data_IF_303062208109
#
_entry.id   IF_303062208109
#
_cell.length_a   1.000
_cell.length_b   1.000
_cell.length_c   1.000
_cell.angle_alpha   90.00
_cell.angle_beta   90.00
_cell.angle_gamma   90.00
#
_symmetry.space_group_name_H-M   'P 1'
#
loop_
_entity.id
_entity.type
_entity.pdbx_description
1 polymer ?
#
# COMPACT_ATOMS: atom_id res chain seq x y z
N UNK A 1 10.25 -22.51 6.04
CA UNK A 1 9.54 -21.78 5.06
C UNK A 1 9.88 -22.70 3.56
N UNK A 2 8.98 -23.31 2.87
CA UNK A 2 9.46 -23.84 1.77
C UNK A 2 10.39 -22.78 0.77
N UNK A 3 10.98 -23.19 0.02
CA UNK A 3 11.91 -22.39 -0.72
C UNK A 3 10.71 -22.22 -2.18
N UNK A 4 9.87 -23.17 -2.30
CA UNK A 4 9.21 -23.69 -3.11
C UNK A 4 8.05 -22.36 -2.78
N UNK A 5 7.47 -21.80 -2.01
CA UNK A 5 6.45 -21.28 -1.81
C UNK A 5 6.88 -19.79 -2.24
N UNK A 6 8.29 -19.46 -1.87
CA UNK A 6 9.07 -17.85 -3.06
C UNK A 6 9.05 -18.17 -4.17
N UNK A 7 9.70 -19.30 -4.82
CA UNK A 7 9.88 -19.58 -5.70
C UNK A 7 8.28 -19.83 -7.01
N UNK A 8 7.83 -20.34 -6.66
CA UNK A 8 6.26 -19.96 -6.42
C UNK A 8 4.96 -18.57 -7.17
N UNK A 9 5.48 -17.65 -5.75
CA UNK A 9 5.21 -16.77 -6.32
C UNK A 9 6.05 -15.75 -7.31
N UNK A 10 7.26 -16.08 -7.30
CA UNK A 10 8.08 -15.53 -8.29
C UNK A 10 7.78 -15.84 -9.86
N UNK A 11 7.91 -17.07 -9.86
CA UNK A 11 6.54 -17.66 -11.36
C UNK A 11 5.48 -16.86 -11.62
N UNK A 12 4.74 -16.65 -10.49
CA UNK A 12 3.61 -16.32 -10.81
C UNK A 12 3.54 -14.35 -11.51
N UNK A 13 4.95 -13.64 -10.82
CA UNK A 13 5.37 -12.69 -11.07
C UNK A 13 5.83 -12.61 -12.59
N UNK A 14 6.00 -13.53 -13.07
CA UNK A 14 6.69 -13.52 -14.36
C UNK A 14 5.57 -13.73 -15.59
N UNK A 15 4.76 -14.72 -14.90
CA UNK A 15 4.04 -15.02 -15.78
C UNK A 15 3.40 -13.74 -16.38
N UNK A 16 2.86 -13.04 -15.02
CA UNK A 16 1.92 -11.83 -15.29
C UNK A 16 2.56 -10.73 -15.88
N UNK A 17 3.85 -10.41 -17.14
CA UNK A 17 4.66 -9.70 -17.63
C UNK A 17 4.13 -9.59 -18.68
N UNK A 18 3.62 -8.32 -19.05
CA UNK A 18 3.06 -7.87 -20.54
C UNK A 18 4.11 -7.60 -21.82
N UNK A 19 4.45 -8.90 -22.35
CA UNK A 19 5.59 -9.22 -23.32
C UNK A 19 5.23 -9.34 -24.34
N UNK A 20 3.71 -9.78 -24.98
CA UNK A 20 2.97 -9.98 -25.70
C UNK A 20 1.64 -9.25 -25.95
N UNK A 21 0.84 -9.61 -27.22
CA UNK A 21 -0.72 -9.08 -26.83
C UNK A 21 -1.56 -10.79 -26.06
N UNK A 22 -2.37 -9.84 -24.92
CA UNK A 22 -2.79 -10.57 -23.69
C UNK A 22 -4.40 -11.33 -24.86
N UNK A 23 -4.78 -12.17 -23.60
CA UNK A 23 -5.75 -13.06 -24.31
C UNK A 23 -7.10 -12.13 -25.22
N UNK A 24 -6.97 -10.68 -24.37
CA UNK A 24 -8.13 -9.83 -25.04
C UNK A 24 -7.61 -8.80 -25.52
N UNK A 25 -6.35 -9.33 -26.10
CA UNK A 25 -5.72 -7.80 -27.16
C UNK A 25 -3.99 -7.37 -26.78
N UNK A 26 -4.10 -6.01 -28.04
CA UNK A 26 -2.69 -5.76 -28.01
C UNK A 26 -2.39 -4.89 -27.06
N UNK A 27 -1.13 -5.46 -26.56
CA UNK A 27 -0.37 -4.41 -25.08
C UNK A 27 0.08 -3.32 -25.59
N UNK A 28 -0.62 -2.09 -24.67
CA UNK A 28 -0.13 -1.02 -25.41
C UNK A 28 1.63 -0.65 -25.33
N UNK A 29 2.41 -0.04 -25.99
CA UNK A 29 4.18 -0.40 -26.18
C UNK A 29 4.54 0.11 -25.22
N UNK A 30 3.91 1.06 -24.11
CA UNK A 30 4.05 1.83 -22.70
C UNK A 30 4.08 0.72 -21.79
N UNK A 31 3.24 -0.54 -21.58
CA UNK A 31 3.10 -1.28 -20.73
C UNK A 31 4.01 -2.75 -20.84
N UNK A 32 4.69 -2.69 -21.88
CA UNK A 32 5.51 -4.05 -22.02
C UNK A 32 6.34 -3.63 -20.56
N UNK A 33 6.81 -5.07 -20.53
CA UNK A 33 7.39 -5.04 -19.21
C UNK A 33 6.56 -4.92 -17.79
N UNK A 34 5.54 -4.27 -17.43
CA UNK A 34 4.98 -3.92 -16.40
C UNK A 34 4.20 -5.28 -16.46
N UNK A 35 3.35 -5.52 -15.36
CA UNK A 35 2.89 -6.66 -15.11
C UNK A 35 1.42 -6.64 -14.59
N UNK A 36 0.30 -7.55 -15.11
CA UNK A 36 -1.29 -7.09 -15.02
C UNK A 36 -1.31 -7.13 -13.79
N UNK A 37 -2.23 -6.52 -12.96
CA UNK A 37 -2.71 -6.85 -11.56
C UNK A 37 -3.16 -8.05 -10.85
N UNK A 38 -4.03 -8.64 -12.30
CA UNK A 38 -4.54 -9.89 -11.62
C UNK A 38 -4.30 -11.08 -13.01
N UNK A 39 -4.10 -12.29 -12.40
CA UNK A 39 -4.16 -13.52 -13.28
C UNK A 39 -5.57 -13.23 -14.00
N UNK A 40 -5.50 -13.47 -15.52
CA UNK A 40 -6.60 -13.29 -16.19
C UNK A 40 -7.23 -15.11 -16.41
N UNK A 41 -8.50 -15.09 -16.19
CA UNK A 41 -8.92 -16.45 -15.84
C UNK A 41 -10.52 -16.18 -16.54
N UNK A 42 -10.96 -16.64 -17.38
CA UNK A 42 -12.00 -16.29 -17.92
C UNK A 42 -13.17 -17.17 -17.31
N UNK A 43 -12.83 -18.12 -16.63
CA UNK A 43 -13.68 -19.07 -15.90
C UNK A 43 -14.20 -18.48 -14.15
N UNK A 44 -13.92 -17.46 -14.04
CA UNK A 44 -13.54 -17.17 -12.55
C UNK A 44 -15.06 -16.19 -12.83
N UNK A 45 -15.42 -16.43 -11.56
CA UNK A 45 -16.83 -15.47 -11.55
C UNK A 45 -16.36 -14.04 -11.72
N UNK A 46 -15.33 -13.10 -11.15
CA UNK A 46 -15.07 -11.99 -11.34
C UNK A 46 -14.83 -11.65 -13.00
N UNK A 47 -14.96 -12.79 -13.53
CA UNK A 47 -13.91 -12.81 -15.20
C UNK A 47 -15.01 -11.41 -15.81
N UNK A 48 -15.81 -11.13 -15.55
CA UNK A 48 -16.84 -10.32 -16.66
C UNK A 48 -16.59 -9.03 -16.15
N UNK A 49 -15.95 -8.66 -14.64
CA UNK A 49 -16.14 -7.51 -13.66
C UNK A 49 -14.47 -7.19 -14.43
N UNK A 50 -14.66 -5.71 -15.09
CA UNK A 50 -13.44 -4.85 -15.93
C UNK A 50 -12.55 -4.73 -14.86
N UNK A 51 -12.58 -4.73 -13.50
CA UNK A 51 -12.08 -4.39 -12.37
C UNK A 51 -11.04 -5.59 -12.64
N UNK A 52 -11.46 -7.08 -12.90
CA UNK A 52 -9.99 -7.97 -12.92
C UNK A 52 -9.16 -8.41 -14.52
N UNK A 53 -9.87 -7.59 -15.52
CA UNK A 53 -9.13 -7.94 -16.55
C UNK A 53 -8.52 -7.04 -17.80
N UNK A 54 -7.47 -6.96 -18.00
CA UNK A 54 -6.46 -6.41 -18.41
C UNK A 54 -6.33 -4.82 -18.14
N UNK A 55 -6.02 -4.91 -16.52
CA UNK A 55 -5.86 -3.65 -16.08
C UNK A 55 -4.39 -3.85 -14.93
N UNK A 56 -3.68 -2.60 -14.88
CA UNK A 56 -2.62 -2.50 -14.24
C UNK A 56 -3.09 -1.23 -13.30
N UNK A 57 -3.11 -1.47 -11.83
CA UNK A 57 -3.15 -0.81 -10.57
C UNK A 57 -1.93 -0.28 -10.81
N UNK A 58 -1.47 1.07 -10.53
CA UNK A 58 -0.50 1.50 -10.40
C UNK A 58 0.33 1.37 -9.06
N UNK A 59 -0.13 1.06 -7.90
CA UNK A 59 0.02 0.86 -6.46
C UNK A 59 0.80 -1.48 -7.02
N UNK A 60 0.00 -1.95 -7.43
CA UNK A 60 0.54 -3.52 -7.74
C UNK A 60 1.98 -3.21 -8.32
N UNK A 61 2.10 -2.21 -9.54
CA UNK A 61 3.28 -2.36 -10.43
C UNK A 61 4.61 -1.61 -9.08
N UNK A 62 4.04 -1.31 -8.26
CA UNK A 62 5.30 -0.19 -7.45
C UNK A 62 5.65 -1.56 -6.06
N UNK A 63 4.64 -2.38 -6.02
CA UNK A 63 4.81 -3.95 -4.73
C UNK A 63 5.33 -5.00 -5.81
N UNK A 64 5.22 -4.75 -7.47
CA UNK A 64 6.27 -5.44 -8.40
C UNK A 64 7.61 -5.36 -8.54
N UNK A 65 7.91 -4.42 -8.62
CA UNK A 65 9.70 -3.23 -8.32
C UNK A 65 9.96 -3.69 -7.29
N UNK A 66 9.11 -3.28 -5.91
CA UNK A 66 10.10 -3.96 -4.70
C UNK A 66 10.61 -5.41 -4.36
N UNK A 67 9.31 -6.18 -4.63
CA UNK A 67 9.29 -8.04 -5.04
C UNK A 67 10.51 -8.34 -5.69
N UNK A 68 10.97 -7.60 -6.54
CA UNK A 68 12.04 -7.95 -7.66
C UNK A 68 13.02 -7.35 -7.46
N UNK A 69 13.55 -6.10 -6.20
CA UNK A 69 14.55 -5.63 -5.51
C UNK A 69 14.72 -6.47 -4.30
N UNK A 70 13.85 -7.16 -3.52
CA UNK A 70 14.02 -7.80 -2.38
C UNK A 70 14.12 -9.46 -2.90
N UNK A 71 14.13 -10.01 -4.26
CA UNK A 71 14.47 -11.06 -4.89
C UNK A 71 15.80 -11.01 -5.65
N UNK A 72 16.51 -9.87 -5.57
CA UNK A 72 17.83 -9.51 -6.32
C UNK A 72 17.84 -9.66 -7.72
N UNK A 73 16.58 -8.99 -8.50
CA UNK A 73 16.39 -9.41 -9.80
C UNK A 73 15.79 -8.01 -10.31
N UNK A 74 17.18 -7.18 -10.20
CA UNK A 74 17.64 -5.47 -10.19
C UNK A 74 17.42 -5.44 -11.83
N UNK A 75 17.92 -6.11 -12.69
CA UNK A 75 17.27 -6.08 -13.91
C UNK A 75 15.72 -5.75 -14.41
N UNK A 76 14.62 -6.55 -13.94
CA UNK A 76 13.71 -6.62 -13.70
C UNK A 76 13.20 -5.23 -13.18
N UNK A 77 13.38 -5.08 -11.87
CA UNK A 77 13.17 -3.75 -11.32
C UNK A 77 12.99 -2.32 -12.06
N UNK A 78 14.48 -2.49 -12.41
CA UNK A 78 15.25 -1.12 -13.49
C UNK A 78 14.34 -1.32 -14.58
N UNK A 79 13.57 -1.84 -15.27
CA UNK A 79 12.86 -1.80 -16.53
C UNK A 79 11.46 -1.46 -16.28
N UNK A 80 10.45 -1.73 -14.92
CA UNK A 80 9.32 -1.56 -14.82
C UNK A 80 9.72 -0.19 -13.77
N UNK A 81 10.42 0.54 -13.26
CA UNK A 81 10.55 1.16 -12.72
C UNK A 81 10.68 2.46 -13.78
N UNK A 82 11.65 1.95 -15.25
CA UNK A 82 11.76 2.92 -16.00
C UNK A 82 10.68 3.27 -16.73
N UNK A 83 9.75 1.93 -16.86
CA UNK A 83 8.51 2.23 -17.13
C UNK A 83 7.35 3.25 -16.51
N UNK A 84 7.72 2.63 -15.09
CA UNK A 84 6.14 3.81 -14.41
C UNK A 84 6.75 5.45 -14.50
N UNK A 85 8.04 5.34 -14.24
CA UNK A 85 8.46 7.24 -14.49
C UNK A 85 8.44 7.32 -16.06
N UNK A 86 8.44 6.78 -16.98
CA UNK A 86 7.84 6.91 -17.99
C UNK A 86 6.34 7.55 -18.18
N UNK A 87 5.53 6.69 -17.65
CA UNK A 87 3.87 6.93 -17.74
C UNK A 87 3.65 8.07 -16.75
N UNK A 88 4.51 8.20 -15.80
CA UNK A 88 4.38 10.15 -14.99
C UNK A 88 4.65 11.37 -15.97
N UNK A 89 5.92 10.65 -16.72
CA UNK A 89 6.39 12.07 -17.70
C UNK A 89 5.60 12.05 -18.84
N UNK A 90 4.24 11.01 -19.54
CA UNK A 90 3.53 10.93 -20.35
C UNK A 90 2.39 11.66 -19.76
N UNK A 91 1.84 11.25 -18.45
CA UNK A 91 0.59 11.74 -18.10
C UNK A 91 0.73 13.62 -17.52
N UNK A 92 2.12 13.87 -16.92
CA UNK A 92 2.48 15.47 -17.22
C UNK A 92 2.20 16.40 -18.44
N UNK A 93 2.56 15.51 -19.38
CA UNK A 93 2.64 16.27 -20.80
C UNK A 93 1.22 16.19 -21.40
N UNK A 94 0.46 15.31 -20.73
CA UNK A 94 -1.14 15.56 -21.17
C UNK A 94 -1.65 16.48 -20.01
N UNK A 95 -0.92 17.23 -18.80
CA UNK A 95 -1.88 18.28 -18.25
C UNK A 95 -1.79 17.48 -16.89
N UNK A 96 -1.52 16.53 -16.63
CA UNK A 96 -2.63 15.69 -14.90
C UNK A 96 -1.09 15.95 -14.21
N UNK A 97 -1.63 16.48 -12.74
CA UNK A 97 -0.31 16.39 -11.86
C UNK A 97 -0.42 15.94 -10.86
N UNK A 98 -0.96 14.63 -11.13
CA UNK A 98 -1.69 13.60 -9.87
C UNK A 98 -0.19 12.61 -10.26
N UNK A 99 1.05 12.89 -10.96
CA UNK A 99 2.09 12.00 -11.65
C UNK A 99 1.08 10.28 -12.72
N UNK A 100 0.39 9.59 -11.67
CA UNK A 100 -0.01 8.80 -12.25
C UNK A 100 -1.50 8.20 -11.69
N UNK A 101 -2.57 7.91 -12.76
CA UNK A 101 -4.03 7.60 -12.65
C UNK A 101 -3.85 6.36 -11.85
N UNK A 102 -5.02 6.19 -10.90
CA UNK A 102 -4.64 4.54 -9.86
C UNK A 102 -4.90 3.76 -10.47
N UNK A 103 -5.44 3.51 -12.08
CA UNK A 103 -5.12 2.45 -12.58
C UNK A 103 -5.61 2.79 -14.22
N UNK A 104 -4.95 1.51 -15.04
CA UNK A 104 -4.56 1.71 -16.80
C UNK A 104 -4.86 0.46 -17.16
N UNK A 105 -5.52 1.37 -18.61
CA UNK A 105 -6.28 -0.45 -19.28
C UNK A 105 -5.06 -1.08 -20.32
N UNK A 106 -4.46 -2.14 -20.03
CA UNK A 106 -3.17 -2.87 -20.52
C UNK A 106 -3.44 -2.85 -22.22
N UNK A 107 -4.16 -1.81 -22.84
CA UNK A 107 -4.06 -1.97 -24.19
C UNK A 107 -2.83 -0.10 -24.61
N UNK A 108 -3.20 0.11 -23.42
CA UNK A 108 -2.45 2.00 -23.30
C UNK A 108 -3.06 2.70 -24.09
N UNK A 109 -4.12 2.23 -24.19
CA UNK A 109 -5.32 3.59 -25.25
C UNK A 109 -5.40 4.05 -23.81
N UNK A 110 -5.82 3.92 -22.95
CA UNK A 110 -7.15 4.77 -21.73
C UNK A 110 -6.62 3.91 -20.46
N UNK A 111 -6.65 5.62 -19.68
CA UNK A 111 -6.53 5.25 -17.82
C UNK A 111 -8.01 4.02 -17.22
N UNK A 112 -8.27 3.22 -16.41
CA UNK A 112 -9.52 2.72 -16.42
C UNK A 112 -10.35 3.56 -15.49
N UNK A 113 -9.17 3.89 -14.06
CA UNK A 113 -9.33 4.97 -13.13
C UNK A 113 -9.00 6.40 -13.28
N UNK A 114 -9.28 7.57 -13.42
CA UNK A 114 -8.78 8.75 -13.70
C UNK A 114 -8.44 8.90 -12.29
N UNK A 115 -8.67 8.96 -11.22
CA UNK A 115 -7.96 9.25 -10.32
C UNK A 115 -6.75 9.45 -9.95
N UNK A 116 -6.32 10.28 -9.38
CA UNK A 116 -4.63 9.78 -8.68
C UNK A 116 -4.88 9.93 -7.43
N UNK A 117 -4.89 8.84 -6.47
CA UNK A 117 -4.51 8.52 -5.27
C UNK A 117 -3.20 8.87 -4.40
N UNK A 118 -2.98 9.87 -3.65
CA UNK A 118 -1.61 10.39 -3.34
C UNK A 118 -0.80 9.33 -2.63
N UNK A 119 -1.95 7.91 -1.80
CA UNK A 119 -1.00 6.63 -1.47
C UNK A 119 -0.25 6.29 -2.52
N UNK A 120 -1.13 5.50 -3.42
CA UNK A 120 -0.57 5.03 -4.77
C UNK A 120 0.35 5.32 -5.19
N UNK A 121 0.42 6.91 -5.42
CA UNK A 121 1.27 7.83 -6.59
C UNK A 121 3.01 7.80 -4.82
N UNK A 122 2.63 7.78 -3.92
CA UNK A 122 3.87 7.11 -2.60
C UNK A 122 4.28 6.14 -2.60
N UNK A 123 3.38 4.77 -2.82
CA UNK A 123 3.98 3.93 -3.25
C UNK A 123 5.08 3.56 -4.86
N UNK A 124 4.56 4.33 -5.94
CA UNK A 124 5.27 4.58 -6.66
C UNK A 124 6.58 5.60 -6.81
N UNK A 125 6.93 6.27 -5.86
CA UNK A 125 7.85 7.09 -5.71
C UNK A 125 8.83 6.66 -4.76
N UNK A 126 8.12 5.76 -3.44
CA UNK A 126 9.01 4.84 -2.84
C UNK A 126 9.76 3.64 -3.58
N UNK A 127 9.12 2.75 -4.43
CA UNK A 127 9.88 1.88 -5.15
C UNK A 127 10.70 2.63 -6.28
N UNK A 128 10.71 3.70 -6.78
CA UNK A 128 11.85 4.34 -7.26
C UNK A 128 12.71 5.19 -6.99
N UNK A 129 12.82 5.61 -5.50
CA UNK A 129 13.70 5.85 -4.47
C UNK A 129 14.40 5.08 -4.39
N UNK A 130 13.78 3.15 -4.14
CA UNK A 130 14.71 2.13 -3.55
C UNK A 130 15.43 1.73 -4.53
N UNK A 131 14.81 1.57 -6.08
CA UNK A 131 15.39 1.26 -7.04
C UNK A 131 17.20 2.10 -7.23
N UNK A 132 16.41 3.21 -6.98
CA UNK A 132 17.44 4.24 -7.53
C UNK A 132 18.66 4.28 -6.08
N UNK A 133 18.25 3.61 -5.12
CA UNK A 133 19.17 3.71 -4.11
C UNK A 133 20.14 2.46 -4.04
N UNK A 134 19.86 1.85 -4.51
CA UNK A 134 20.22 0.94 -4.92
C UNK A 134 21.43 0.63 -5.94
N UNK A 135 20.40 1.36 -6.98
CA UNK A 135 21.68 1.68 -8.36
C UNK A 135 22.65 2.92 -8.09
N UNK A 136 22.50 3.74 -6.85
CA UNK A 136 23.28 5.18 -7.42
C UNK A 136 22.63 6.06 -8.60
N UNK A 137 21.22 5.16 -9.13
CA UNK A 137 20.71 6.43 -9.67
C UNK A 137 20.41 7.92 -9.68
N UNK A 138 21.18 9.09 -9.86
CA UNK A 138 21.52 10.08 -10.04
C UNK A 138 20.65 11.09 -10.40
N UNK A 139 19.97 10.25 -11.75
CA UNK A 139 19.18 10.97 -12.90
C UNK A 139 17.39 10.75 -12.27
N UNK A 140 17.50 9.34 -11.96
CA UNK A 140 15.90 9.07 -11.16
C UNK A 140 15.51 9.99 -9.93
N UNK A 141 16.51 10.01 -8.88
CA UNK A 141 16.64 10.50 -7.85
C UNK A 141 16.12 11.82 -7.91
N UNK A 142 16.83 12.86 -8.79
CA UNK A 142 16.33 14.22 -9.28
C UNK A 142 14.83 14.25 -9.78
N UNK A 143 14.47 13.74 -10.83
CA UNK A 143 13.06 13.43 -11.19
C UNK A 143 12.01 13.16 -10.18
N UNK A 144 12.45 12.69 -9.02
CA UNK A 144 11.64 11.75 -8.33
C UNK A 144 11.75 13.15 -7.26
N UNK A 145 12.65 13.83 -6.60
CA UNK A 145 12.51 15.27 -5.95
C UNK A 145 11.53 16.04 -6.99
N UNK A 146 11.86 16.72 -7.95
CA UNK A 146 10.90 17.33 -8.67
C UNK A 146 9.55 16.66 -8.69
N UNK A 147 9.06 15.46 -8.32
CA UNK A 147 8.15 14.62 -8.56
C UNK A 147 7.33 14.75 -7.44
N UNK A 148 8.26 14.87 -5.82
CA UNK A 148 7.91 15.35 -4.34
C UNK A 148 7.48 16.76 -4.53
N UNK A 149 7.85 17.35 -5.05
CA UNK A 149 8.27 19.16 -5.03
C UNK A 149 6.48 19.80 -5.46
N UNK A 150 6.45 18.63 -7.09
CA UNK A 150 5.32 19.75 -7.82
C UNK A 150 3.87 18.68 -7.03
N UNK A 151 4.28 17.35 -7.05
CA UNK A 151 2.91 16.84 -7.06
C UNK A 151 2.66 16.78 -4.85
N UNK A 152 3.55 16.19 -4.49
CA UNK A 152 3.36 15.94 -2.78
C UNK A 152 3.05 16.61 -2.36
N UNK A 153 4.18 17.98 -2.42
CA UNK A 153 3.80 19.22 -1.72
C UNK A 153 3.02 19.99 -1.63
N UNK A 154 2.03 19.60 -2.71
CA UNK A 154 1.02 20.65 -2.94
C UNK A 154 -0.22 20.17 -2.31
N UNK A 155 -0.23 18.81 -2.13
CA UNK A 155 -1.24 17.73 -1.58
C UNK A 155 -1.50 17.91 -0.06
N UNK A 156 0.20 18.72 0.68
CA UNK A 156 -0.06 18.79 1.90
C UNK A 156 -1.08 20.32 2.59
N UNK A 157 -1.68 20.02 3.41
CA UNK A 157 -2.61 21.00 3.70
C UNK A 157 -1.68 21.36 5.18
N UNK A 158 -1.13 23.20 4.35
CA UNK A 158 -0.22 23.81 4.64
C UNK A 158 -0.74 25.24 5.50
N UNK A 159 -2.31 25.57 5.69
CA UNK A 159 -2.90 26.38 6.74
C UNK A 159 -3.10 26.10 8.26
N UNK A 160 -2.32 26.65 9.31
CA UNK A 160 -2.48 26.77 10.37
C UNK A 160 -3.47 26.40 11.08
N UNK A 161 -4.92 27.11 10.28
CA UNK A 161 -6.35 27.30 10.83
C UNK A 161 -6.84 25.99 10.75
N UNK A 162 -6.35 25.52 9.37
CA UNK A 162 -7.29 23.87 8.82
C UNK A 162 -6.97 23.31 9.91
N UNK A 163 -8.44 22.23 10.65
CA UNK A 163 -7.81 21.20 11.66
C UNK A 163 -7.25 20.10 11.52
N UNK A 164 -6.88 19.59 9.88
CA UNK A 164 -6.07 19.16 9.43
C UNK A 164 -4.60 19.67 8.83
N UNK A 165 -4.10 20.66 9.49
CA UNK A 165 -2.84 21.02 9.14
C UNK A 165 -1.59 20.64 9.39
N UNK A 166 -0.89 20.35 8.29
CA UNK A 166 0.04 19.12 7.97
C UNK A 166 0.05 17.63 7.72
N UNK A 167 -1.49 17.14 7.59
CA UNK A 167 -1.91 16.08 6.57
C UNK A 167 -1.65 16.36 5.16
N UNK A 168 -1.97 15.14 4.77
CA UNK A 168 -1.36 14.92 3.05
C UNK A 168 -2.76 15.00 2.45
N UNK A 169 -3.70 15.72 1.85
CA UNK A 169 -5.16 15.40 1.19
C UNK A 169 -4.58 14.05 0.04
N UNK A 170 -6.42 13.19 0.70
CA UNK A 170 -6.48 11.89 -0.56
C UNK A 170 -5.96 11.65 -2.06
N UNK A 171 -5.40 13.02 -2.36
CA UNK A 171 -5.16 13.14 -3.87
C UNK A 171 -5.86 13.76 -5.22
N UNK A 172 -5.86 13.59 -5.78
CA UNK A 172 -6.60 14.40 -7.10
C UNK A 172 -7.87 13.75 -7.79
N UNK A 173 -8.58 13.92 -8.30
CA UNK A 173 -9.62 13.59 -8.92
C UNK A 173 -10.71 14.37 -10.44
N UNK A 174 -11.49 13.98 -10.37
CA UNK A 174 -12.11 14.83 -12.01
C UNK A 174 -13.31 15.63 -10.96
N UNK A 175 -13.21 16.93 -11.27
CA UNK A 175 -14.32 18.29 -11.13
C UNK A 175 -15.93 17.27 -11.32
N UNK A 176 -15.96 16.82 -12.38
CA UNK A 176 -17.17 16.03 -12.38
C UNK A 176 -17.99 15.09 -11.85
N UNK A 177 -16.88 14.26 -11.11
CA UNK A 177 -17.38 13.05 -10.49
C UNK A 177 -18.01 13.31 -9.12
N UNK A 178 -17.27 14.23 -8.54
CA UNK A 178 -18.22 15.00 -7.30
C UNK A 178 -19.31 15.49 -7.41
N UNK A 179 -19.11 15.86 -8.44
CA UNK A 179 -21.13 16.53 -9.28
C UNK A 179 -22.24 15.80 -9.19
N UNK A 180 -21.36 14.43 -9.85
CA UNK A 180 -22.46 13.44 -10.04
C UNK A 180 -22.80 12.51 -8.65
N UNK A 181 -21.98 12.61 -7.82
CA UNK A 181 -22.02 11.71 -6.57
C UNK A 181 -21.46 10.29 -6.97
N UNK A 182 -20.81 10.44 -8.18
CA UNK A 182 -20.55 8.85 -8.10
C UNK A 182 -19.24 8.75 -8.38
N UNK A 183 -18.29 8.20 -6.87
CA UNK A 183 -17.56 7.35 -6.65
C UNK A 183 -17.42 6.26 -6.96
N UNK A 184 -16.49 6.39 -8.27
CA UNK A 184 -16.03 4.98 -8.89
C UNK A 184 -17.01 4.64 -10.40
N UNK A 185 -17.27 5.32 -11.36
CA UNK A 185 -17.49 5.66 -12.98
C UNK A 185 -15.89 5.00 -13.74
N UNK A 186 -15.98 3.90 -14.31
CA UNK A 186 -15.00 3.84 -15.24
C UNK A 186 -15.41 4.39 -16.52
N UNK A 187 -15.76 5.77 -16.73
CA UNK A 187 -15.92 6.55 -17.63
C UNK A 187 -14.79 7.44 -17.87
N UNK A 188 -14.16 7.61 -18.87
CA UNK A 188 -13.32 8.80 -19.43
C UNK A 188 -14.19 10.15 -19.22
N UNK A 189 -13.33 10.86 -18.56
CA UNK A 189 -13.69 12.22 -18.27
C UNK A 189 -13.37 13.05 -18.94
N UNK A 190 -14.12 14.18 -19.80
CA UNK A 190 -13.65 15.31 -20.44
C UNK A 190 -13.63 16.48 -19.49
N UNK A 191 -12.78 16.17 -18.58
CA UNK A 191 -13.12 17.52 -17.13
C UNK A 191 -11.76 17.70 -16.82
N UNK A 192 -11.22 18.42 -15.35
CA UNK A 192 -10.33 18.49 -14.96
C UNK A 192 -10.20 18.12 -13.91
N UNK A 193 -9.26 17.17 -14.20
CA UNK A 193 -8.61 16.00 -13.63
C UNK A 193 -7.68 16.29 -12.52
N UNK A 194 -7.51 17.68 -12.02
CA UNK A 194 -6.54 18.13 -10.96
C UNK A 194 -7.64 18.96 -10.06
N UNK A 195 -8.66 18.60 -9.56
CA UNK A 195 -9.63 18.62 -8.25
C UNK A 195 -8.82 17.87 -6.76
N UNK A 196 -7.94 18.75 -6.12
CA UNK A 196 -8.11 17.82 -5.18
C UNK A 196 -9.21 17.48 -3.97
N UNK A 197 -8.80 16.28 -3.93
CA UNK A 197 -9.71 15.62 -2.78
C UNK A 197 -9.45 16.46 -1.31
N UNK A 198 -10.59 16.69 -1.03
CA UNK A 198 -10.37 17.45 0.47
C UNK A 198 -10.77 16.27 1.80
N UNK A 199 -10.84 15.42 1.49
CA UNK A 199 -10.42 13.78 2.21
C UNK A 199 -9.21 13.82 2.42
N UNK A 200 -8.70 13.51 4.26
CA UNK A 200 -7.23 12.63 4.49
C UNK A 200 -7.83 11.18 5.04
N UNK A 201 -6.80 10.37 3.96
CA UNK A 201 -6.49 8.99 4.62
C UNK A 201 -5.13 9.31 5.50
N UNK A 202 -5.39 8.35 6.66
CA UNK A 202 -4.09 7.82 7.23
C UNK A 202 -3.24 7.16 6.61
N UNK A 203 -3.48 5.94 5.76
CA UNK A 203 -2.62 5.41 5.11
C UNK A 203 -1.29 6.20 3.63
N UNK A 204 -2.54 7.38 3.25
CA UNK A 204 -1.53 8.08 2.45
C UNK A 204 -0.82 9.20 3.12
N UNK A 205 -1.15 9.72 4.81
CA UNK A 205 -0.40 10.10 5.15
C UNK A 205 1.30 9.41 5.43
N UNK A 206 1.11 7.83 5.68
CA UNK A 206 1.84 7.21 6.13
C UNK A 206 2.90 6.88 4.81
N UNK A 207 2.61 6.63 4.04
CA UNK A 207 3.04 6.68 2.67
C UNK A 207 3.94 8.14 2.26
N UNK A 208 3.24 8.94 2.16
CA UNK A 208 3.76 10.12 1.81
C UNK A 208 4.82 10.12 3.09
N UNK A 209 4.78 9.67 4.21
CA UNK A 209 6.20 9.79 5.25
C UNK A 209 7.05 8.95 5.01
N UNK A 210 6.69 7.89 4.54
CA UNK A 210 7.62 6.97 3.76
C UNK A 210 8.72 7.51 2.69
N UNK A 211 8.04 8.64 2.30
CA UNK A 211 8.46 8.87 0.43
C UNK A 211 9.44 10.22 0.96
N UNK A 212 9.10 11.19 1.75
CA UNK A 212 9.78 12.47 2.47
C UNK A 212 11.17 11.20 3.02
N UNK A 213 11.06 10.44 3.75
CA UNK A 213 12.24 9.81 4.32
C UNK A 213 12.88 9.06 3.46
N UNK A 214 12.15 8.59 2.74
CA UNK A 214 13.33 7.72 1.18
C UNK A 214 14.04 8.72 0.26
N UNK A 215 13.16 10.22 -0.64
CA UNK A 215 14.20 10.99 -1.25
C UNK A 215 15.56 11.92 -0.14
N UNK A 216 15.10 12.04 1.32
CA UNK A 216 16.29 12.73 1.91
C UNK A 216 17.24 11.79 1.85
N UNK A 217 16.93 10.60 1.76
CA UNK A 217 18.34 9.48 1.89
C UNK A 217 18.82 9.25 0.78
N UNK A 218 18.06 8.89 -0.34
CA UNK A 218 18.60 9.09 -1.29
C UNK A 218 19.28 10.57 -2.09
N UNK A 219 18.74 11.73 -1.82
CA UNK A 219 19.45 13.07 -1.88
C UNK A 219 20.73 12.66 -1.56
N UNK A 220 20.70 12.89 -0.21
CA UNK A 220 22.27 13.13 0.49
C UNK A 220 22.75 12.35 0.20
N UNK A 221 22.69 11.17 -0.44
CA UNK A 221 23.03 9.97 -0.81
C UNK A 221 24.34 9.82 -1.69
N UNK A 222 23.59 10.08 -2.85
CA UNK A 222 23.54 10.33 -4.46
C UNK A 222 24.00 11.54 -4.99
N UNK A 223 23.03 12.82 -4.42
CA UNK A 223 23.26 13.74 -5.19
C UNK A 223 24.21 14.97 -4.77
N UNK A 224 24.52 15.81 -5.42
CA UNK A 224 25.04 17.25 -4.56
C UNK A 224 24.29 17.61 -3.56
N UNK A 225 25.14 18.55 -2.52
CA UNK A 225 24.03 19.22 -1.27
C UNK A 225 22.76 20.03 -1.86
N UNK A 226 21.88 19.40 -1.33
CA UNK A 226 20.76 20.30 -1.62
C UNK A 226 20.12 20.71 -0.18
N UNK A 227 20.71 21.04 0.34
CA UNK A 227 20.02 21.78 1.81
C UNK A 227 18.68 22.18 1.98
N UNK A 228 18.51 23.17 0.89
CA UNK A 228 17.29 23.24 1.15
C UNK A 228 15.75 22.91 1.01
N UNK A 229 16.30 21.42 -0.14
CA UNK A 229 15.36 20.53 -0.02
C UNK A 229 15.22 19.14 0.87
N UNK A 230 16.26 19.10 1.61
CA UNK A 230 16.37 18.39 2.60
C UNK A 230 15.89 19.04 3.54
N UNK A 231 16.48 19.83 4.42
CA UNK A 231 15.41 21.02 5.27
C UNK A 231 13.85 21.38 4.85
N UNK A 232 13.41 21.25 3.78
CA UNK A 232 11.88 21.03 3.87
C UNK A 232 11.19 19.88 3.67
N UNK A 233 12.61 18.80 3.69
CA UNK A 233 11.13 17.21 3.65
C UNK A 233 11.11 16.84 5.08
N UNK A 234 12.11 17.74 5.64
CA UNK A 234 12.39 17.21 7.47
C UNK A 234 10.78 18.04 7.96
N UNK A 235 10.89 19.17 7.56
CA UNK A 235 9.89 20.16 8.05
C UNK A 235 8.49 19.79 7.68
N UNK A 236 8.24 19.22 6.78
CA UNK A 236 6.76 18.69 6.11
C UNK A 236 6.65 17.65 6.93
N UNK A 237 8.01 16.31 6.92
CA UNK A 237 7.51 15.40 7.22
C UNK A 237 7.13 15.36 8.94
N UNK A 238 7.70 15.97 9.26
CA UNK A 238 7.50 16.53 11.17
C UNK A 238 6.64 17.10 10.93
N UNK A 239 5.67 18.02 10.51
CA UNK A 239 4.14 18.57 10.57
C UNK A 239 3.21 17.48 10.03
N UNK A 240 3.67 16.38 9.04
CA UNK A 240 2.80 15.54 8.81
C UNK A 240 2.62 14.26 9.98
N UNK A 241 3.59 14.09 10.59
CA UNK A 241 3.77 12.97 11.50
C UNK A 241 3.07 13.47 12.85
N UNK A 242 3.16 14.78 13.26
CA UNK A 242 2.64 15.49 14.23
C UNK A 242 0.81 15.34 14.07
N UNK A 243 0.52 15.98 12.52
CA UNK A 243 -0.89 15.98 12.26
C UNK A 243 -1.29 14.53 12.24
N UNK A 244 -0.84 14.04 12.04
CA UNK A 244 -1.27 12.27 12.00
C UNK A 244 -1.47 11.88 13.39
N UNK A 245 -0.70 11.66 14.35
CA UNK A 245 -0.74 11.59 15.59
C UNK A 245 -1.90 12.45 15.85
N UNK A 246 -1.93 14.07 15.99
CA UNK A 246 -3.00 14.45 16.67
C UNK A 246 -4.42 14.18 16.60
N UNK A 247 -4.60 13.89 14.84
CA UNK A 247 -6.28 13.81 14.11
C UNK A 247 -6.12 12.13 14.28
N UNK A 248 -5.71 11.24 14.13
CA UNK A 248 -5.93 9.71 13.82
C UNK A 248 -5.68 9.03 15.16
N UNK A 249 -4.53 9.08 16.10
CA UNK A 249 -4.69 8.37 17.24
C UNK A 249 -5.94 8.35 18.09
N UNK A 250 -6.07 7.30 18.74
CA UNK A 250 -7.05 7.54 19.48
C UNK A 250 -5.91 6.80 21.16
N UNK A 251 -7.15 6.59 21.55
CA UNK A 251 -6.84 5.92 23.06
C UNK A 251 -5.91 4.57 22.78
N UNK A 252 -5.75 3.98 21.97
CA UNK A 252 -5.00 2.78 21.94
C UNK A 252 -5.30 2.22 19.96
N UNK A 253 -5.70 2.99 19.11
CA UNK A 253 -5.80 2.57 17.80
C UNK A 253 -5.26 3.70 16.84
N UNK A 254 -5.54 3.69 15.88
CA UNK A 254 -5.91 4.45 14.38
C UNK A 254 -6.98 4.55 13.87
N UNK A 255 -7.80 5.41 13.73
CA UNK A 255 -9.27 5.85 12.81
C UNK A 255 -8.34 5.57 11.18
N UNK A 256 -9.11 5.86 10.39
CA UNK A 256 -8.84 5.27 9.17
C UNK A 256 -8.45 6.90 8.42
N UNK A 257 -9.94 7.83 8.60
CA UNK A 257 -9.80 8.76 7.36
C UNK A 257 -10.91 9.84 8.19
N UNK A 258 -10.65 11.09 7.76
CA UNK A 258 -10.76 12.72 7.70
C UNK A 258 -11.90 13.35 7.02
N UNK A 259 -13.02 13.66 7.20
CA UNK A 259 -13.47 14.39 5.97
C UNK A 259 -13.01 15.79 6.16
N UNK A 260 -13.57 16.63 5.44
CA UNK A 260 -12.89 17.83 5.05
C UNK A 260 -12.68 19.39 6.15
N UNK A 261 -13.90 18.68 7.13
CA UNK A 261 -14.13 19.39 8.62
C UNK A 261 -12.91 18.94 9.48
N UNK A 262 -12.40 17.59 9.10
CA UNK A 262 -10.54 17.28 10.37
C UNK A 262 -12.03 15.92 11.29
N UNK A 263 -12.99 15.65 10.82
CA UNK A 263 -13.93 14.84 11.58
C UNK A 263 -13.70 13.48 11.18
N UNK A 264 -13.30 12.56 11.95
CA UNK A 264 -13.05 11.08 11.99
C UNK A 264 -14.54 10.32 11.19
N UNK A 265 -14.48 9.56 9.46
CA UNK A 265 -15.63 8.95 9.54
C UNK A 265 -16.37 8.15 9.63
N UNK A 266 -17.21 7.86 10.14
CA UNK A 266 -18.10 6.98 11.17
C UNK A 266 -18.73 5.84 10.26
N UNK A 267 -18.74 4.65 10.65
CA UNK A 267 -19.20 3.42 9.84
C UNK A 267 -21.16 3.45 10.08
N UNK A 268 -21.66 2.61 9.95
CA UNK A 268 -22.87 2.18 10.10
C UNK A 268 -23.53 2.23 11.70
N UNK A 269 -22.77 1.79 12.40
CA UNK A 269 -22.74 1.80 13.53
C UNK A 269 -22.62 2.99 14.52
N UNK A 270 -21.96 3.78 13.64
CA UNK A 270 -21.68 5.39 14.35
C UNK A 270 -20.83 5.71 14.93
N UNK A 271 -19.65 4.20 14.80
CA UNK A 271 -18.02 3.96 15.11
C UNK A 271 -16.67 4.58 14.85
N UNK A 272 -16.24 5.43 14.78
CA UNK A 272 -15.11 5.78 13.75
C UNK A 272 -14.79 4.49 12.57
N UNK A 273 -14.05 5.39 11.65
CA UNK A 273 -14.36 4.10 10.68
C UNK A 273 -12.55 3.51 11.17
N UNK A 274 -12.24 2.08 10.93
CA UNK A 274 -10.93 1.18 11.44
C UNK A 274 -10.72 0.15 10.84
N UNK A 275 -9.69 0.08 10.24
CA UNK A 275 -9.24 -0.81 9.19
C UNK A 275 -7.91 -1.26 9.57
N UNK A 276 -7.64 -2.60 9.63
CA UNK A 276 -6.25 -3.21 10.22
C UNK A 276 -5.15 -2.80 9.35
N UNK A 277 -4.57 -1.93 8.26
CA UNK A 277 -3.53 -1.55 7.54
C UNK A 277 -3.27 -0.12 8.24
N UNK A 278 -4.14 0.78 8.77
CA UNK A 278 -3.66 2.18 9.11
C UNK A 278 -3.43 1.91 10.84
N UNK A 279 -3.65 0.20 11.25
CA UNK A 279 -3.12 0.28 12.80
C UNK A 279 -1.98 -0.60 12.57
N UNK A 280 -1.46 -1.61 10.80
CA UNK A 280 -0.47 -1.67 11.13
C UNK A 280 0.60 -0.89 10.55
N UNK A 281 0.70 -0.20 9.42
CA UNK A 281 2.01 0.36 8.47
C UNK A 281 1.60 2.04 9.22
N UNK A 282 0.72 2.41 9.90
CA UNK A 282 1.04 3.69 11.00
C UNK A 282 1.36 3.97 12.09
N UNK A 283 1.56 2.26 12.91
CA UNK A 283 2.23 2.04 14.24
C UNK A 283 3.77 1.36 13.35
N UNK A 284 3.72 0.86 12.30
CA UNK A 284 5.28 0.61 11.98
C UNK A 284 5.94 1.86 11.81
N UNK A 285 5.29 2.78 10.72
CA UNK A 285 6.15 3.77 10.84
C UNK A 285 6.21 4.49 12.29
N UNK A 286 5.50 4.40 13.03
CA UNK A 286 5.36 5.62 14.40
C UNK A 286 6.70 4.98 15.10
N UNK A 287 6.95 3.49 15.12
CA UNK A 287 7.46 2.41 15.64
C UNK A 287 8.90 3.43 16.31
N UNK A 288 9.77 3.69 14.98
CA UNK A 288 10.86 4.24 15.93
C UNK A 288 10.40 6.04 17.11
N UNK A 289 9.85 6.11 17.28
CA UNK A 289 9.61 7.90 17.48
C UNK A 289 8.23 7.11 19.29
N UNK A 290 7.65 6.15 18.80
CA UNK A 290 6.85 6.01 20.18
C UNK A 290 6.32 4.26 20.07
N UNK A 291 7.15 3.53 20.67
CA UNK A 291 7.42 2.42 20.98
C UNK A 291 5.57 1.59 21.94
N UNK A 292 5.69 2.31 22.46
CA UNK A 292 4.43 1.85 23.71
C UNK A 292 2.91 2.09 22.72
N UNK A 293 2.83 3.26 21.52
CA UNK A 293 1.89 3.52 20.55
C UNK A 293 2.04 2.39 19.98
N UNK A 294 3.41 1.81 19.36
CA UNK A 294 3.07 0.43 18.51
C UNK A 294 2.68 -0.44 19.12
N UNK A 295 3.09 -0.94 20.49
CA UNK A 295 2.52 -1.93 21.45
C UNK A 295 1.41 -1.79 21.44
N UNK A 296 0.40 -0.64 21.84
CA UNK A 296 -0.82 -0.39 21.71
C UNK A 296 -2.21 -1.01 20.52
N UNK A 297 -1.63 -0.52 19.83
CA UNK A 297 -1.56 -0.87 18.13
C UNK A 297 -1.78 -1.96 17.59
N UNK A 298 -0.57 -2.90 17.92
CA UNK A 298 -0.19 -4.25 17.37
C UNK A 298 -1.47 -5.12 18.50
N UNK A 299 -1.67 -4.82 20.07
CA UNK A 299 -2.67 -5.16 21.09
C UNK A 299 -3.99 -5.39 20.46
N UNK A 300 -4.11 -3.68 19.78
CA UNK A 300 -5.77 -3.51 19.38
C UNK A 300 -6.21 -4.52 18.13
N UNK A 301 -4.95 -4.53 16.92
CA UNK A 301 -5.17 -5.27 15.84
C UNK A 301 -5.17 -6.99 16.54
N UNK A 302 -4.44 -7.45 17.35
CA UNK A 302 -4.38 -8.77 17.66
C UNK A 302 -5.82 -9.47 18.50
N UNK A 303 -6.50 -8.67 19.06
CA UNK A 303 -8.41 -8.52 19.86
C UNK A 303 -9.11 -8.36 19.16
N UNK A 304 -8.93 -7.00 18.19
CA UNK A 304 -10.32 -7.08 17.21
C UNK A 304 -10.30 -7.66 15.99
N UNK A 305 -8.96 -8.24 15.14
CA UNK A 305 -8.66 -8.12 13.78
C UNK A 305 -7.97 -9.97 13.50
N UNK A 306 -7.69 -10.19 14.54
CA UNK A 306 -7.13 -11.39 14.16
C UNK A 306 -8.03 -12.58 14.91
N UNK A 307 -8.85 -13.41 14.23
CA UNK A 307 -10.07 -14.47 14.01
C UNK A 307 -8.95 -15.38 13.96
N UNK A 308 -9.92 -16.90 13.85
CA UNK A 308 -10.48 -17.85 13.21
C UNK A 308 -10.78 -17.75 11.88
N UNK A 309 -10.07 -18.13 11.11
CA UNK A 309 -10.64 -17.90 9.28
C UNK A 309 -12.05 -19.32 9.31
N UNK A 310 -13.12 -18.95 9.02
CA UNK A 310 -13.97 -19.82 9.04
C UNK A 310 -13.48 -20.35 7.58
N UNK A 311 -13.88 -22.02 7.68
CA UNK A 311 -13.76 -22.37 6.38
C UNK A 311 -14.80 -22.54 5.11
N UNK A 312 -16.26 -21.54 5.80
CA UNK A 312 -16.82 -21.06 4.51
C UNK A 312 -16.35 -19.75 4.33
N UNK A 313 -15.29 -19.00 4.79
CA UNK A 313 -14.91 -17.77 3.95
C UNK A 313 -14.15 -17.50 3.17
N UNK A 314 -13.74 -18.94 3.05
CA UNK A 314 -12.26 -19.19 1.82
C UNK A 314 -13.01 -20.19 0.85
N UNK A 315 -13.67 -19.04 -0.76
CA UNK A 315 -13.87 -19.30 -1.35
C UNK A 315 -13.00 -19.32 -2.15
N UNK A 316 -13.50 -20.66 -4.11
CA UNK A 316 -12.87 -20.79 -4.92
C UNK A 316 -11.16 -21.31 -4.68
N UNK A 317 -11.40 -22.25 -3.47
CA UNK A 317 -9.99 -23.07 -3.74
C UNK A 317 -10.02 -24.29 -4.29
N UNK A 318 -8.85 -24.10 -4.60
CA UNK A 318 -8.23 -25.58 -5.43
C UNK A 318 -8.51 -27.24 -4.29
N UNK A 319 -9.01 -26.55 -3.02
CA UNK A 319 -9.40 -27.71 -1.83
C UNK A 319 -10.81 -27.07 -1.59
N UNK A 320 -11.23 -27.98 -1.56
CA UNK A 320 -12.61 -28.26 -0.62
C UNK A 320 -12.72 -26.93 0.50
N UNK A 321 -11.95 -27.23 1.25
CA UNK A 321 -12.35 -26.70 2.76
C UNK A 321 -11.11 -26.34 3.30
N UNK A 322 -10.66 -25.21 3.60
CA UNK A 322 -9.83 -24.61 4.90
C UNK A 322 -9.58 -25.75 6.17
N UNK A 323 -9.04 -26.14 6.34
CA UNK A 323 -8.22 -26.66 8.24
C UNK A 323 -8.86 -25.98 8.89
N UNK A 324 -9.51 -26.76 9.97
CA UNK A 324 -9.99 -26.08 11.27
C UNK A 324 -9.00 -25.68 12.37
N UNK A 325 -8.92 -24.25 12.43
CA UNK A 325 -7.70 -23.28 13.69
C UNK A 325 -7.12 -22.70 13.40
N UNK A 326 -7.07 -22.72 11.61
CA UNK A 326 -6.43 -21.34 10.99
C UNK A 326 -6.86 -20.17 11.44
N UNK A 327 -5.70 -19.06 11.90
CA UNK A 327 -5.74 -17.89 12.21
C UNK A 327 -5.29 -17.22 10.92
N UNK A 328 -6.11 -15.79 10.85
CA UNK A 328 -5.75 -14.80 9.78
C UNK A 328 -6.64 -13.21 10.36
N UNK A 329 -6.04 -12.26 9.60
CA UNK A 329 -7.04 -10.72 10.11
C UNK A 329 -7.62 -10.53 9.13
N UNK A 330 -8.87 -10.18 9.86
CA UNK A 330 -9.91 -9.62 8.67
C UNK A 330 -9.85 -8.08 8.55
N UNK A 331 -9.81 -7.63 7.39
CA UNK A 331 -9.80 -6.18 6.92
C UNK A 331 -10.22 -4.99 8.07
N UNK A 332 -11.73 -5.40 7.97
CA UNK A 332 -12.58 -4.00 8.88
C UNK A 332 -13.23 -4.68 9.95
N UNK A 333 -13.08 -3.82 10.42
CA UNK A 333 -13.46 -3.98 11.87
C UNK A 333 -14.70 -3.64 12.18
N UNK A 334 -15.56 -2.58 11.63
CA UNK A 334 -17.27 -2.28 11.05
C UNK A 334 -16.99 -2.11 9.85
N UNK A 335 -18.82 -1.77 9.55
CA UNK A 335 -19.32 -1.49 8.27
C UNK A 335 -18.19 -0.55 7.86
N UNK A 336 -17.89 -0.35 7.20
CA UNK A 336 -16.73 0.58 6.64
C UNK A 336 -17.86 1.48 5.75
N UNK A 337 -17.82 3.15 5.94
CA UNK A 337 -18.45 3.50 4.54
C UNK A 337 -17.14 4.41 4.08
N UNK A 338 -16.51 3.68 2.97
CA UNK A 338 -15.51 4.20 2.53
C UNK A 338 -16.18 5.43 1.40
N UNK A 339 -15.65 6.43 1.83
CA UNK A 339 -16.34 7.86 0.88
C UNK A 339 -15.98 7.36 -0.35
N UNK A 340 -15.15 6.34 -0.88
CA UNK A 340 -14.31 6.17 -2.36
C UNK A 340 -15.06 4.65 -2.96
N UNK A 341 -15.03 3.94 -2.27
CA UNK A 341 -16.10 2.66 -2.48
C UNK A 341 -16.64 2.35 -1.86
N UNK A 342 -18.14 2.78 -2.42
CA UNK A 342 -19.66 2.15 -2.07
C UNK A 342 -19.73 0.23 -1.37
N UNK A 343 -19.63 -0.37 -0.92
CA UNK A 343 -19.68 -1.52 -0.91
C UNK A 343 -21.34 -1.66 -0.81
N UNK A 344 -21.95 -2.31 -1.48
CA UNK A 344 -23.26 -2.93 -1.18
C UNK A 344 -23.83 -3.70 -0.28
N UNK A 345 -25.49 -2.97 0.23
CA UNK A 345 -25.56 -3.65 1.58
C UNK A 345 -25.60 -4.61 1.76
N UNK A 346 -25.95 -5.65 1.02
CA UNK A 346 -26.12 -7.30 0.82
C UNK A 346 -24.42 -7.85 1.11
N UNK A 347 -23.51 -7.29 0.85
CA UNK A 347 -21.99 -7.92 1.39
C UNK A 347 -21.41 -7.11 2.39
N UNK A 348 -21.75 -6.42 3.37
CA UNK A 348 -21.14 -5.83 4.49
C UNK A 348 -20.87 -6.97 5.50
N UNK A 349 -21.77 -7.65 5.59
CA UNK A 349 -21.81 -8.49 6.49
C UNK A 349 -20.39 -9.70 6.38
N UNK A 350 -20.34 -9.83 4.61
CA UNK A 350 -18.95 -10.42 4.33
C UNK A 350 -18.33 -9.56 4.46
N UNK A 351 -18.00 -8.26 3.94
CA UNK A 351 -16.84 -7.04 4.38
C UNK A 351 -16.03 -7.60 5.52
N UNK A 352 -17.06 -7.62 6.77
CA UNK A 352 -16.53 -7.57 8.07
C UNK A 352 -15.50 -8.82 8.32
N UNK A 353 -15.70 -10.23 7.49
CA UNK A 353 -15.19 -11.05 7.62
C UNK A 353 -14.10 -11.75 6.32
N UNK A 354 -13.86 -10.88 5.87
CA UNK A 354 -13.28 -11.08 4.72
C UNK A 354 -11.63 -10.62 5.08
N UNK A 355 -10.91 -12.19 4.91
CA UNK A 355 -9.44 -12.51 5.16
C UNK A 355 -8.62 -11.96 4.20
N UNK A 356 -7.73 -11.22 4.49
CA UNK A 356 -7.12 -10.17 3.20
C UNK A 356 -5.24 -10.84 3.54
N UNK A 357 -4.71 -11.36 2.30
CA UNK A 357 -3.11 -12.05 2.89
C UNK A 357 -2.23 -10.66 3.41
N UNK A 358 -2.63 -9.66 2.37
CA UNK A 358 -1.47 -8.45 2.37
C UNK A 358 -1.73 -7.58 3.25
N UNK A 359 -3.04 -7.55 4.75
CA UNK A 359 -2.80 -7.10 5.77
C UNK A 359 -2.02 -8.12 6.60
N UNK A 360 -2.49 -8.87 6.59
CA UNK A 360 -1.78 -10.32 7.50
C UNK A 360 -0.51 -10.40 7.39
N UNK A 361 0.17 -10.44 6.16
CA UNK A 361 1.97 -10.12 5.91
C UNK A 361 2.30 -8.61 6.23
N UNK A 362 1.45 -7.56 6.13
CA UNK A 362 2.23 -6.27 6.23
C UNK A 362 2.24 -6.74 8.20
N UNK A 363 0.96 -7.24 8.88
CA UNK A 363 1.24 -7.09 10.49
C UNK A 363 2.57 -8.10 10.61
N UNK A 364 2.99 -8.92 9.71
CA UNK A 364 3.72 -9.92 10.34
C UNK A 364 4.89 -9.60 10.24
N UNK A 365 5.36 -8.47 9.51
CA UNK A 365 6.34 -7.55 9.33
C UNK A 365 6.87 -6.32 10.34
N UNK A 366 5.11 -5.72 10.86
CA UNK A 366 5.12 -5.27 11.55
C UNK A 366 5.33 -5.70 13.09
N UNK A 367 5.12 -6.88 13.51
CA UNK A 367 5.56 -7.77 14.82
C UNK A 367 6.99 -8.26 14.75
N UNK A 368 7.87 -8.10 13.70
CA UNK A 368 9.18 -8.84 13.61
C UNK A 368 10.05 -7.57 13.98
N UNK A 369 9.33 -6.28 12.95
CA UNK A 369 10.43 -5.15 13.25
C UNK A 369 10.07 -4.72 15.22
N UNK A 370 8.70 -4.49 15.97
CA UNK A 370 8.61 -4.52 16.90
C UNK A 370 9.01 -5.26 17.81
N UNK A 371 9.38 -6.77 17.61
CA UNK A 371 10.11 -7.70 18.76
C UNK A 371 11.55 -7.41 18.52
N UNK A 372 12.03 -6.42 17.15
CA UNK A 372 13.75 -6.18 16.72
C UNK A 372 13.72 -4.84 18.36
N UNK A 373 12.36 -4.03 18.62
CA UNK A 373 12.63 -2.86 18.90
C UNK A 373 12.23 -3.00 20.73
N UNK A 374 11.76 -4.29 20.99
CA UNK A 374 11.36 -4.23 22.50
C UNK A 374 12.51 -4.81 23.26
N UNK A 375 12.42 -4.49 24.45
CA UNK A 375 13.65 -4.44 25.37
C UNK A 375 13.60 -5.34 26.26
N UNK A 376 12.24 -5.85 26.57
CA UNK A 376 11.56 -6.68 27.35
C UNK A 376 11.72 -7.96 26.65
N UNK A 377 12.61 -9.68 26.74
CA UNK A 377 12.62 -10.61 26.03
C UNK A 377 11.62 -11.60 26.56
N UNK A 378 10.80 -11.25 27.67
CA UNK A 378 9.67 -12.08 27.47
C UNK A 378 8.86 -11.88 26.42
N UNK A 379 7.92 -10.47 26.27
CA UNK A 379 7.27 -9.82 25.23
C UNK A 379 7.95 -10.26 23.48
N UNK A 380 9.29 -9.98 23.59
CA UNK A 380 9.99 -10.03 22.77
C UNK A 380 10.00 -11.48 21.89
N UNK A 381 10.04 -12.59 22.81
CA UNK A 381 10.10 -14.39 22.64
C UNK A 381 8.35 -13.91 22.04
N UNK A 382 7.55 -13.52 23.02
CA UNK A 382 5.89 -13.67 22.42
C UNK A 382 5.59 -13.03 21.07
N UNK A 383 5.99 -12.02 20.61
CA UNK A 383 6.02 -11.39 19.78
C UNK A 383 6.57 -12.19 18.09
N UNK A 384 7.80 -12.67 18.70
CA UNK A 384 8.26 -13.36 17.67
C UNK A 384 7.20 -14.90 17.59
N UNK A 385 7.03 -15.17 18.46
CA UNK A 385 6.48 -16.71 18.41
C UNK A 385 4.44 -16.22 17.70
N UNK A 386 4.03 -15.17 17.62
CA UNK A 386 2.87 -14.60 17.05
C UNK A 386 3.37 -14.09 15.18
N UNK A 387 4.75 -13.62 15.37
CA UNK A 387 4.86 -13.20 14.01
C UNK A 387 5.27 -14.96 13.48
N UNK A 388 5.66 -15.57 13.74
CA UNK A 388 5.37 -17.34 13.20
C UNK A 388 4.56 -17.33 12.63
N UNK A 389 3.56 -17.65 13.75
CA UNK A 389 2.30 -18.13 13.84
C UNK A 389 1.45 -17.85 12.47
N UNK A 390 1.65 -16.33 12.77
CA UNK A 390 0.79 -15.78 11.11
C UNK A 390 1.31 -16.11 10.15
N UNK A 391 2.42 -15.56 10.13
CA UNK A 391 3.19 -15.81 8.95
C UNK A 391 2.69 -17.59 8.26
N UNK A 392 2.93 -18.75 9.21
CA UNK A 392 2.78 -19.88 8.42
C UNK A 392 1.49 -20.18 8.55
N UNK A 393 0.11 -19.52 9.30
CA UNK A 393 -0.77 -19.75 9.00
C UNK A 393 -1.76 -19.14 7.32
N UNK A 394 -0.58 -17.64 7.18
CA UNK A 394 -1.02 -17.16 6.05
C UNK A 394 -0.63 -18.16 5.09
N UNK A 395 0.93 -18.20 4.74
CA UNK A 395 1.05 -19.21 3.59
C UNK A 395 0.30 -20.33 3.69
N UNK A 396 -0.35 -21.19 4.58
CA UNK A 396 -0.65 -22.23 4.55
C UNK A 396 -2.39 -22.12 3.78
N UNK A 397 -3.20 -21.12 4.46
CA UNK A 397 -4.46 -20.42 3.58
C UNK A 397 -3.93 -20.11 1.88
N UNK A 398 -3.12 -19.71 1.66
CA UNK A 398 -2.45 -19.22 0.12
C UNK A 398 -2.28 -20.47 -0.53
N UNK A 399 -1.91 -21.50 -0.11
CA UNK A 399 -1.83 -22.88 -0.08
C UNK A 399 -2.97 -23.81 -0.93
N UNK A 400 -3.96 -23.50 -0.06
CA UNK A 400 -5.72 -23.87 -0.43
C UNK A 400 -5.58 -23.07 -1.62
N UNK A 401 -5.32 -22.33 -2.64
CA UNK A 401 -5.48 -21.73 -3.91
C UNK A 401 -4.73 -22.58 -4.93
N UNK A 402 -3.50 -23.29 -4.92
CA UNK A 402 -2.91 -23.90 -5.58
C UNK A 402 -1.55 -23.19 -6.11
N UNK A 403 -1.24 -24.11 -6.96
CA UNK A 403 0.41 -23.34 -7.75
C UNK A 403 -0.24 -21.82 -8.98
N UNK A 404 -1.38 -21.10 -8.76
CA UNK A 404 -1.76 -20.11 -9.40
C UNK A 404 -1.21 -19.00 -9.40
N UNK A 405 -0.60 -18.24 -7.95
CA UNK A 405 -0.30 -17.67 -7.60
C UNK A 405 -1.39 -16.96 -6.26
N UNK A 406 -0.99 -15.80 -5.48
CA UNK A 406 -1.70 -15.32 -4.04
C UNK A 406 -2.97 -15.12 -4.75
N UNK A 407 -4.22 -15.17 -4.00
CA UNK A 407 -5.70 -14.42 -3.95
C UNK A 407 -5.54 -13.02 -3.61
N UNK A 408 -6.24 -11.91 -3.94
CA UNK A 408 -6.42 -10.69 -3.68
C UNK A 408 -7.08 -10.87 -1.98
N UNK A 409 -7.88 -11.62 -1.79
CA UNK A 409 -8.34 -12.04 -0.61
C UNK A 409 -9.45 -13.39 -0.71
N UNK A 410 -9.89 -13.39 0.48
CA UNK A 410 -10.38 -14.99 0.80
C UNK A 410 -11.79 -15.27 0.29
N UNK A 411 -12.63 -14.40 -0.52
CA UNK A 411 -13.90 -14.24 -0.67
C UNK A 411 -13.95 -12.90 -1.80
N UNK A 412 -15.13 -13.19 -2.61
CA UNK A 412 -15.77 -12.27 -4.18
C UNK A 412 -16.35 -11.27 -3.22
N UNK A 413 -16.20 -10.11 -3.38
CA UNK A 413 -16.91 -8.77 -3.00
C UNK A 413 -16.88 -8.48 -4.34
N UNK A 414 -17.65 -7.95 -5.83
CA UNK A 414 -17.69 -6.65 -7.02
C UNK A 414 -17.90 -5.75 -6.65
N UNK A 415 -16.25 -5.53 -7.51
CA UNK A 415 -15.23 -4.50 -7.72
C UNK A 415 -14.82 -3.96 -6.61
N UNK A 416 -14.68 -5.14 -5.60
CA UNK A 416 -13.61 -4.54 -4.14
C UNK A 416 -12.72 -5.44 -3.88
N UNK A 417 -13.02 -6.52 -3.76
CA UNK A 417 -12.64 -7.92 -3.41
C UNK A 417 -12.49 -8.82 -4.47
N UNK A 418 -11.51 -9.85 -4.73
CA UNK A 418 -11.84 -11.25 -5.55
C UNK A 418 -10.63 -11.74 -5.12
N UNK A 419 -11.13 -12.91 -5.21
CA UNK A 419 -10.30 -14.55 -5.15
C UNK A 419 -9.03 -14.76 -6.46
N UNK A 420 -9.26 -13.98 -7.54
CA UNK A 420 -8.19 -13.98 -8.56
C UNK A 420 -7.10 -13.67 -7.86
N UNK A 421 -5.81 -14.43 -8.10
CA UNK A 421 -4.59 -14.63 -7.96
C UNK A 421 -4.26 -12.85 -8.48
N UNK A 422 -3.54 -12.07 -7.37
CA UNK A 422 -3.15 -10.29 -7.71
C UNK A 422 -1.61 -10.43 -7.44
N UNK A 423 -1.34 -9.24 -8.49
CA UNK A 423 0.34 -9.27 -8.09
C UNK A 423 0.71 -8.22 -6.78
N UNK A 424 -0.48 -7.64 -6.20
CA UNK A 424 -0.21 -7.07 -4.91
C UNK A 424 -0.03 -8.44 -3.84
N UNK A 425 -0.83 -9.53 -3.42
CA UNK A 425 -0.49 -10.49 -2.52
C UNK A 425 0.75 -10.93 -3.14
N UNK A 426 0.64 -11.58 -4.08
CA UNK A 426 2.44 -12.36 -4.63
C UNK A 426 3.37 -11.79 -4.52
N UNK A 427 3.22 -10.14 -4.66
CA UNK A 427 4.35 -9.03 -4.47
C UNK A 427 5.07 -8.86 -2.65
N UNK A 428 3.53 -9.48 -2.16
CA UNK A 428 3.80 -9.09 -0.62
C UNK A 428 4.39 -10.46 0.13
N UNK A 429 4.03 -11.48 -0.48
CA UNK A 429 4.56 -12.71 0.11
C UNK A 429 5.97 -12.94 -0.23
N UNK A 430 6.59 -12.20 -1.35
CA UNK A 430 8.05 -12.12 -1.78
C UNK A 430 8.77 -11.25 -1.09
N UNK A 431 8.22 -10.41 -0.29
CA UNK A 431 8.81 -8.80 -0.27
C UNK A 431 9.01 -9.63 1.64
N UNK A 432 7.64 -10.14 2.22
CA UNK A 432 7.74 -10.33 3.90
C UNK A 432 8.92 -11.88 3.44
N UNK A 433 8.56 -12.61 2.60
CA UNK A 433 9.97 -13.83 2.75
C UNK A 433 11.07 -13.16 2.96
N UNK A 434 11.38 -12.51 1.83
CA UNK A 434 12.50 -12.24 1.73
C UNK A 434 13.45 -11.10 3.16
N UNK A 435 12.44 -10.64 3.57
CA UNK A 435 13.12 -9.61 4.83
C UNK A 435 13.05 -10.49 5.90
N UNK A 436 12.13 -11.37 6.19
CA UNK A 436 12.01 -12.71 7.46
C UNK A 436 13.38 -13.59 6.86
N UNK A 437 14.02 -13.45 5.86
CA UNK A 437 15.13 -14.16 5.61
C UNK A 437 16.38 -13.34 5.78
N UNK A 438 16.13 -12.23 6.13
CA UNK A 438 17.38 -11.33 6.55
C UNK A 438 18.05 -10.50 5.18
N UNK A 439 16.83 -10.10 4.30
CA UNK A 439 16.64 -8.71 3.62
C UNK A 439 16.43 -7.85 4.51
N UNK A 440 17.13 -6.78 4.16
CA UNK A 440 16.72 -5.36 4.36
C UNK A 440 15.33 -4.89 4.48
N UNK A 441 14.98 -4.35 5.65
CA UNK A 441 13.61 -3.39 5.31
C UNK A 441 13.46 -2.04 5.26
N UNK A 442 15.04 -1.67 5.55
CA UNK A 442 15.37 -0.15 5.47
C UNK A 442 15.02 0.57 4.60
N UNK A 443 14.60 0.31 3.42
CA UNK A 443 14.17 1.00 2.07
C UNK A 443 12.53 0.67 1.71
N UNK A 444 11.68 -0.39 2.70
CA UNK A 444 10.75 -0.46 2.52
C UNK A 444 10.11 0.28 3.58
N UNK A 445 9.15 1.16 3.52
CA UNK A 445 8.32 2.01 4.16
C UNK A 445 9.51 3.09 4.72
N UNK A 446 10.42 3.05 4.63
CA UNK A 446 11.19 3.90 5.07
C UNK A 446 11.43 3.97 6.95
N UNK A 447 11.79 2.48 7.17
CA UNK A 447 11.42 1.77 8.85
C UNK A 447 12.23 2.58 9.76
N UNK A 448 13.38 2.73 9.26
CA UNK A 448 14.46 3.83 10.08
C UNK A 448 14.62 5.21 9.73
N UNK A 449 13.90 6.56 10.41
CA UNK A 449 14.14 7.43 9.50
C UNK A 449 15.57 8.08 10.42
N UNK A 450 16.15 8.58 9.17
CA UNK A 450 17.59 9.68 9.50
C UNK A 450 17.02 10.45 10.27
N UNK A 451 17.93 10.47 11.35
CA UNK A 451 18.18 11.32 13.19
C UNK A 451 17.59 12.79 12.96
N UNK A 452 17.60 13.20 11.81
CA UNK A 452 16.95 14.57 11.34
C UNK A 452 15.91 14.55 11.61
N UNK A 453 14.78 13.69 11.50
CA UNK A 453 13.07 13.36 11.66
C UNK A 453 13.19 13.73 12.85
N UNK A 454 12.08 13.89 13.52
CA UNK A 454 11.21 14.40 14.83
C UNK A 454 10.44 14.05 14.64
N UNK A 455 9.66 13.72 15.68
CA UNK A 455 8.34 13.66 15.89
C UNK A 455 8.06 14.20 17.27
N UNK A 456 7.45 16.04 17.14
CA UNK A 456 7.14 16.40 18.26
C UNK A 456 8.42 16.66 19.06
N UNK A 457 9.59 17.07 18.14
CA UNK A 457 11.06 17.43 18.70
C UNK A 457 11.46 16.16 19.43
N UNK A 458 10.92 14.52 19.60
CA UNK A 458 11.37 13.51 19.62
C UNK A 458 12.01 12.95 18.68
N UNK A 459 13.95 12.87 18.49
CA UNK A 459 14.40 12.41 18.11
C UNK A 459 13.85 10.87 17.68
N UNK A 460 13.99 9.94 16.49
CA UNK A 460 14.08 8.42 16.39
C UNK A 460 14.90 7.48 17.57
N UNK A 461 14.09 6.43 18.12
CA UNK A 461 14.98 5.60 18.91
C UNK A 461 16.10 5.21 18.03
N UNK A 462 17.69 5.46 18.34
CA UNK A 462 18.29 4.78 18.09
C UNK A 462 17.73 3.20 18.22
N UNK A 463 18.77 2.52 17.05
CA UNK A 463 18.71 0.89 17.37
C UNK A 463 19.88 0.50 18.17
N UNK A 464 19.42 0.33 19.19
CA UNK A 464 20.53 -0.37 19.50
C UNK A 464 21.43 -1.84 19.37
N UNK A 465 22.28 -1.66 18.91
CA UNK A 465 23.44 -2.11 18.55
C UNK A 465 23.32 -3.69 19.21
#
# INVERSE_FOLDING_TARGET
MSADFLKENLEFLDRQKLMEPSVNGQVGFDFQGLRRSFKEDPSHPDSKSVAAFGRIWIYDAALSIYADLKAGRIRSAGYQAGRVMQLALQEKAKGFLGLWHFSYNTRGDSFIDPRGPTGANCWCLNALYSYALERGDAVLIAWANRAVEEFLFAQQVMDPRDPRYGLIRAGLHNADDLAKGEGMGYQVYEGDRNCPYEHVILEHCIDAAATFRLAYRATRKHLPPQEKFLAELVRRHDLLMQGARRCFWQKDHFVSALDPRGTPYTGTDGLPSVVVDNNTWAAYVFLPYDLEMARMAARYVEEHFLVRVPPAQVENTARRTAPDGMKGLFYFRSTFVDPFVQVPPEYRAKLEQLFQPEAALGFVLFLAALARQTPDPAEKTRLEARERELYEHTVNLLGLYGSGGAPYASANIPMVFSTLSSIATASSCVITSAILQGASADDFIGVLPPKEFTVAGKPPLTASG
#
